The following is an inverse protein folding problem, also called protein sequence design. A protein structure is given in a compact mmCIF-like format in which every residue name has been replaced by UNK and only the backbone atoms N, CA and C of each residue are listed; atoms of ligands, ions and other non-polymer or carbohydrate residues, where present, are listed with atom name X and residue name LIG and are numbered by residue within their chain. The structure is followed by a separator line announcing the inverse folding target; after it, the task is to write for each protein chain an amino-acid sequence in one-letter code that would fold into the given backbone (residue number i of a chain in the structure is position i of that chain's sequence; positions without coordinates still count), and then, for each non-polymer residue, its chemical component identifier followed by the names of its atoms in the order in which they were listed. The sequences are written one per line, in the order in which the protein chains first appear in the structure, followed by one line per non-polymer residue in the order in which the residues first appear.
data_IF_417261035994
#
_entry.id   IF_417261035994
#
_cell.length_a   1.000
_cell.length_b   1.000
_cell.length_c   1.000
_cell.angle_alpha   90.00
_cell.angle_beta   90.00
_cell.angle_gamma   90.00
#
_symmetry.space_group_name_H-M   'P 1'
#
loop_
_entity.id
_entity.type
_entity.pdbx_description
1 polymer ?
#
# COMPACT_ATOMS: atom_id res chain seq x y z
N UNK A 1 -7.08 -7.45 -47.48
CA UNK A 1 -7.65 -6.82 -46.38
C UNK A 1 -7.17 -7.28 -45.11
N UNK A 2 -6.54 -8.70 -45.09
CA UNK A 2 -5.95 -9.03 -43.51
C UNK A 2 -4.99 -8.79 -42.62
N UNK A 3 -3.83 -7.97 -43.93
CA UNK A 3 -2.84 -6.98 -43.61
C UNK A 3 -3.48 -5.80 -42.76
N UNK A 4 -4.16 -5.39 -42.85
CA UNK A 4 -4.49 -4.12 -42.33
C UNK A 4 -5.21 -4.04 -40.88
N UNK A 5 -6.14 -5.66 -40.66
CA UNK A 5 -6.69 -5.74 -39.44
C UNK A 5 -5.67 -6.15 -38.50
N UNK A 6 -4.94 -7.00 -39.11
CA UNK A 6 -3.32 -7.55 -38.13
C UNK A 6 -2.67 -6.02 -37.27
N UNK A 7 -2.02 -4.73 -38.29
CA UNK A 7 -1.77 -3.63 -37.80
C UNK A 7 -2.57 -2.77 -37.00
N UNK A 8 -3.81 -2.86 -37.17
CA UNK A 8 -4.99 -2.38 -36.27
C UNK A 8 -4.61 -2.83 -34.79
N UNK A 9 -4.34 -4.12 -35.01
CA UNK A 9 -4.36 -5.03 -33.35
C UNK A 9 -2.90 -4.57 -33.08
N UNK A 10 -1.58 -4.29 -34.03
CA UNK A 10 -0.59 -4.49 -33.29
C UNK A 10 0.03 -2.87 -32.73
N UNK A 11 -1.56 -1.70 -33.48
CA UNK A 11 -1.24 -0.50 -32.98
C UNK A 11 -1.64 -0.55 -31.54
N UNK A 12 -3.12 -0.61 -31.06
CA UNK A 12 -3.76 -1.48 -29.89
C UNK A 12 -2.45 -1.56 -28.91
N UNK A 13 -2.08 -3.03 -29.58
CA UNK A 13 -0.67 -3.72 -28.56
C UNK A 13 0.31 -2.42 -28.16
N UNK A 14 0.64 -1.86 -28.89
CA UNK A 14 1.95 -0.80 -28.82
C UNK A 14 1.01 0.35 -27.98
N UNK A 15 0.11 0.46 -28.26
CA UNK A 15 -0.83 1.85 -27.01
C UNK A 15 -0.85 1.23 -25.59
N UNK A 16 -1.43 -0.01 -25.95
CA UNK A 16 -1.16 -0.72 -24.66
C UNK A 16 0.45 -0.89 -23.48
N UNK A 17 1.07 -1.11 -24.09
CA UNK A 17 2.76 -1.23 -23.47
C UNK A 17 2.78 -0.05 -23.59
N UNK A 18 2.60 1.13 -24.15
CA UNK A 18 3.19 2.59 -23.58
C UNK A 18 2.11 2.61 -22.51
N UNK A 19 0.90 2.43 -21.83
CA UNK A 19 0.24 2.75 -21.34
C UNK A 19 0.40 2.37 -20.02
N UNK A 20 0.97 0.54 -19.83
CA UNK A 20 1.16 0.19 -18.38
C UNK A 20 2.82 0.16 -18.34
N UNK A 21 3.42 0.70 -19.12
CA UNK A 21 4.84 1.12 -18.78
C UNK A 21 4.78 1.90 -17.86
N UNK A 22 4.17 3.17 -18.48
CA UNK A 22 4.13 4.65 -17.49
C UNK A 22 3.44 4.51 -16.41
N UNK A 23 2.27 3.66 -16.02
CA UNK A 23 1.59 3.48 -14.98
C UNK A 23 2.73 3.01 -14.07
N UNK A 24 3.47 1.85 -14.71
CA UNK A 24 4.28 1.12 -13.66
C UNK A 24 5.20 2.35 -13.25
N UNK A 25 6.22 2.78 -13.61
CA UNK A 25 7.29 4.06 -13.97
C UNK A 25 6.67 5.11 -12.64
N UNK A 26 5.53 5.72 -12.90
CA UNK A 26 5.48 7.06 -12.53
C UNK A 26 4.45 6.28 -11.03
N UNK A 27 3.77 5.01 -10.69
CA UNK A 27 3.18 4.60 -9.81
C UNK A 27 4.73 4.57 -8.63
N UNK A 28 5.76 4.00 -9.21
CA UNK A 28 6.76 3.63 -8.16
C UNK A 28 7.54 4.91 -7.90
N UNK A 29 7.58 5.78 -8.61
CA UNK A 29 8.44 6.93 -8.06
C UNK A 29 6.77 7.80 -6.79
N UNK A 30 5.52 7.99 -7.30
CA UNK A 30 4.66 8.09 -6.40
C UNK A 30 4.70 7.34 -4.93
N UNK A 31 4.69 6.12 -5.44
CA UNK A 31 5.22 5.41 -4.04
C UNK A 31 6.31 5.92 -3.15
N UNK A 32 7.60 5.71 -3.68
CA UNK A 32 8.99 6.14 -2.95
C UNK A 32 8.59 7.87 -2.10
N UNK A 33 7.69 8.21 -2.82
CA UNK A 33 7.41 9.79 -2.51
C UNK A 33 6.45 9.35 -0.96
N UNK A 34 5.63 8.68 -1.23
CA UNK A 34 4.43 8.16 -0.20
C UNK A 34 5.44 8.08 1.04
N UNK A 35 5.98 6.99 0.59
CA UNK A 35 7.29 6.18 1.86
C UNK A 35 8.01 7.32 2.55
N UNK A 36 8.71 8.28 1.75
CA UNK A 36 9.46 9.27 2.26
C UNK A 36 8.72 9.99 3.30
N UNK A 37 7.70 10.63 2.39
CA UNK A 37 6.67 11.95 3.47
C UNK A 37 6.02 11.23 4.09
N UNK A 38 5.52 10.00 4.35
CA UNK A 38 4.81 9.42 5.43
C UNK A 38 5.56 9.59 6.68
N UNK A 39 6.80 8.95 6.38
CA UNK A 39 7.95 9.13 7.20
C UNK A 39 8.17 10.63 7.91
N UNK A 40 7.94 11.38 6.93
CA UNK A 40 8.33 12.64 7.19
C UNK A 40 7.28 13.37 8.58
N UNK A 41 5.91 13.22 7.68
CA UNK A 41 4.90 13.30 8.04
C UNK A 41 4.51 12.50 9.87
N UNK A 42 5.21 11.48 10.32
CA UNK A 42 5.22 10.43 11.55
C UNK A 42 6.37 11.50 12.16
N UNK A 43 7.15 12.01 11.51
CA UNK A 43 8.21 12.73 12.42
C UNK A 43 9.40 11.32 12.89
N UNK A 44 9.51 10.10 12.59
CA UNK A 44 9.51 9.17 12.53
C UNK A 44 11.20 9.18 12.25
N UNK A 45 12.33 7.84 12.80
CA UNK A 45 13.49 7.56 12.00
C UNK A 45 13.01 7.02 10.94
N UNK A 46 14.18 6.71 9.77
CA UNK A 46 13.88 6.13 8.51
C UNK A 46 13.68 4.84 8.19
N UNK A 47 14.96 3.84 9.68
CA UNK A 47 14.35 2.25 9.98
C UNK A 47 12.88 2.07 10.17
N UNK A 48 11.93 2.84 10.62
CA UNK A 48 10.71 3.01 11.34
C UNK A 48 9.57 3.02 9.94
N UNK A 49 9.84 3.32 8.76
CA UNK A 49 8.81 3.36 7.38
C UNK A 49 9.89 2.56 6.83
N UNK A 50 9.17 1.58 5.99
CA UNK A 50 9.70 0.52 4.89
C UNK A 50 8.75 0.05 4.16
N UNK A 51 8.70 0.48 2.26
CA UNK A 51 7.91 -0.70 1.75
C UNK A 51 8.26 -2.07 2.15
N UNK A 52 7.22 -2.73 2.22
CA UNK A 52 7.16 -4.53 2.11
C UNK A 52 6.13 -4.85 1.00
N UNK A 53 6.56 -6.29 0.43
CA UNK A 53 5.52 -6.69 0.04
C UNK A 53 4.04 -6.99 0.57
N UNK A 54 3.09 -6.23 -0.43
CA UNK A 54 1.45 -6.19 0.20
C UNK A 54 0.53 -7.35 0.70
N UNK A 55 1.60 -8.42 0.04
CA UNK A 55 0.70 -9.84 0.69
C UNK A 55 2.01 -10.87 1.56
N UNK A 56 1.39 -11.65 1.79
CA UNK A 56 1.98 -12.71 2.50
C UNK A 56 3.23 -12.30 3.86
N UNK A 57 3.72 -12.94 4.34
CA UNK A 57 4.61 -12.93 5.49
C UNK A 57 6.17 -12.03 5.11
N UNK A 58 6.49 -10.92 5.97
CA UNK A 58 7.70 -10.18 5.30
C UNK A 58 8.46 -10.17 6.23
N UNK A 59 9.67 -9.67 6.60
CA UNK A 59 10.43 -9.03 7.64
C UNK A 59 10.38 -7.51 7.52
N UNK A 60 9.86 -7.00 9.02
CA UNK A 60 9.94 -5.54 8.90
C UNK A 60 11.27 -4.98 8.84
N UNK A 61 12.77 -5.86 8.92
CA UNK A 61 13.89 -5.48 9.15
C UNK A 61 15.03 -5.11 7.58
N UNK A 62 14.13 -6.15 7.21
CA UNK A 62 14.58 -6.31 5.39
C UNK A 62 14.10 -5.09 4.11
N UNK A 63 15.26 -4.41 3.66
CA UNK A 63 14.84 -4.00 2.57
C UNK A 63 14.54 -4.35 1.32
N UNK A 64 13.31 -4.51 0.83
CA UNK A 64 12.87 -5.36 -0.46
C UNK A 64 12.97 -4.39 -1.42
N UNK A 65 13.93 -3.29 -1.52
CA UNK A 65 13.52 -2.11 -2.43
C UNK A 65 12.29 -2.28 -3.41
N UNK A 66 12.74 -3.30 -4.89
CA UNK A 66 11.65 -3.59 -5.64
C UNK A 66 10.80 -4.44 -5.38
N UNK A 67 11.04 -5.52 -4.64
CA UNK A 67 10.76 -6.53 -4.19
C UNK A 67 9.26 -6.23 -3.46
N UNK A 68 9.12 -5.47 -3.06
CA UNK A 68 8.18 -5.03 -1.98
C UNK A 68 6.86 -4.53 -3.01
N UNK A 69 6.63 -4.82 -4.24
CA UNK A 69 5.78 -4.08 -5.53
C UNK A 69 5.39 -5.25 -5.91
N UNK A 70 4.20 -5.08 -6.49
CA UNK A 70 3.05 -6.01 -7.24
C UNK A 70 3.72 -6.56 -8.39
N UNK A 71 4.25 -5.67 -9.10
CA UNK A 71 5.07 -6.15 -10.61
C UNK A 71 6.44 -6.78 -10.37
N UNK A 72 7.04 -6.93 -9.10
CA UNK A 72 8.43 -7.76 -8.90
C UNK A 72 8.29 -9.37 -9.27
N UNK A 73 7.43 -9.77 -8.79
CA UNK A 73 7.18 -11.11 -9.57
C UNK A 73 6.41 -11.59 -10.60
N UNK A 74 6.25 -11.03 -11.66
CA UNK A 74 6.08 -11.24 -13.10
C UNK A 74 6.84 -10.88 -13.91
N UNK A 75 6.58 -11.64 -14.73
CA UNK A 75 7.37 -12.02 -16.10
C UNK A 75 6.90 -10.86 -17.29
N UNK A 76 5.65 -10.47 -16.87
CA UNK A 76 5.19 -9.25 -17.72
C UNK A 76 4.40 -8.09 -17.53
N UNK A 77 4.84 -6.84 -17.85
CA UNK A 77 4.33 -5.92 -17.28
C UNK A 77 2.78 -5.82 -17.65
N UNK A 78 1.59 -5.78 -17.01
CA UNK A 78 0.43 -5.07 -17.65
C UNK A 78 0.04 -4.15 -17.01
N UNK A 79 -0.77 -3.59 -17.24
CA UNK A 79 -1.57 -2.20 -17.20
C UNK A 79 -2.98 -2.68 -16.39
N UNK A 80 -2.45 -2.44 -14.91
CA UNK A 80 -3.07 -2.82 -13.43
C UNK A 80 -2.60 -1.94 -12.11
N UNK A 81 -3.09 -1.75 -11.51
CA UNK A 81 -2.57 -1.26 -9.76
C UNK A 81 -1.46 -1.47 -9.88
N UNK A 82 -0.43 -0.56 -9.15
CA UNK A 82 0.68 -1.08 -8.32
C UNK A 82 0.57 -1.16 -6.68
N UNK A 83 0.83 -2.35 -6.17
CA UNK A 83 0.56 -2.45 -5.12
C UNK A 83 1.93 -2.83 -4.16
N UNK A 84 1.99 -2.21 -2.76
CA UNK A 84 2.85 -2.31 -2.20
C UNK A 84 2.19 -2.38 -0.81
N UNK A 85 3.09 -3.07 0.47
CA UNK A 85 2.66 -2.90 1.86
C UNK A 85 3.49 -1.40 2.33
N UNK A 86 2.87 -0.42 3.47
CA UNK A 86 3.75 0.86 3.84
C UNK A 86 3.94 -0.02 5.15
N UNK A 87 4.98 -0.19 5.59
CA UNK A 87 5.40 -0.73 7.08
C UNK A 87 5.70 0.04 7.71
N UNK A 88 4.84 0.22 9.10
CA UNK A 88 5.41 1.16 10.27
C UNK A 88 6.00 0.33 11.67
N UNK A 89 7.23 0.87 11.57
CA UNK A 89 7.44 0.13 13.20
C UNK A 89 7.52 0.82 13.98
N UNK A 90 6.70 0.82 15.28
CA UNK A 90 6.55 1.23 16.29
C UNK A 90 6.96 0.76 17.57
N UNK A 91 8.11 1.54 18.25
CA UNK A 91 9.38 1.03 19.33
C UNK A 91 7.66 1.27 20.89
N UNK A 92 8.18 0.01 21.51
CA UNK A 92 7.70 0.42 22.54
C UNK A 92 7.70 1.25 23.79
N UNK A 93 6.84 2.05 24.82
CA UNK A 93 7.42 2.89 25.20
C UNK A 93 8.13 2.22 26.67
N UNK A 94 7.73 1.62 26.92
CA UNK A 94 8.22 0.50 28.49
C UNK A 94 9.42 -0.13 28.45
N UNK A 95 9.81 -0.63 27.18
CA UNK A 95 11.14 -1.42 26.70
C UNK A 95 11.07 -1.74 25.55
N UNK A 96 12.30 -2.76 25.31
CA UNK A 96 13.44 -2.69 23.85
C UNK A 96 11.99 -3.24 23.03
N UNK A 97 11.31 -3.76 23.00
CA UNK A 97 9.83 -4.27 21.95
C UNK A 97 9.93 -3.27 21.33
N UNK A 98 9.30 -3.84 19.86
CA UNK A 98 8.36 -3.12 19.00
C UNK A 98 7.46 -3.93 18.42
N UNK A 99 6.32 -3.00 17.80
CA UNK A 99 5.25 -3.68 17.04
C UNK A 99 5.78 -3.19 15.66
N UNK A 100 5.20 -3.96 14.73
CA UNK A 100 4.87 -3.50 13.37
C UNK A 100 3.88 -4.05 12.25
N UNK A 101 3.16 -2.99 12.17
CA UNK A 101 2.37 -3.05 10.92
C UNK A 101 2.24 -2.73 9.50
N UNK A 102 1.92 -3.54 8.75
CA UNK A 102 1.73 -3.36 7.62
C UNK A 102 0.06 -2.86 6.98
N UNK A 103 0.25 -1.43 6.42
CA UNK A 103 -0.99 -0.91 5.74
C UNK A 103 -0.87 -1.53 3.75
N UNK A 104 -1.77 -1.46 2.73
CA UNK A 104 -1.57 -1.72 1.92
C UNK A 104 -2.06 -0.72 0.87
N UNK A 105 -1.07 -0.20 0.44
CA UNK A 105 -1.24 1.15 -0.53
C UNK A 105 -1.00 1.14 -2.04
N UNK A 106 -2.24 0.68 -2.59
CA UNK A 106 -2.06 0.39 -4.11
C UNK A 106 -2.59 2.30 -4.83
N UNK A 107 -2.04 1.62 -6.02
CA UNK A 107 -2.17 3.25 -6.87
C UNK A 107 -2.10 3.00 -8.06
N UNK A 108 -2.91 3.82 -9.07
CA UNK A 108 -2.88 3.20 -10.40
C UNK A 108 -3.20 5.22 -11.36
N UNK A 109 -2.60 5.17 -12.42
CA UNK A 109 -2.98 6.21 -13.41
C UNK A 109 -4.25 6.24 -14.03
N UNK A 110 -5.21 7.21 -13.80
CA UNK A 110 -7.14 7.56 -14.26
C UNK A 110 -6.30 9.18 -15.10
N UNK A 111 -6.11 8.81 -16.39
CA UNK A 111 -5.77 10.44 -16.77
C UNK A 111 -4.88 11.06 -16.40
N UNK A 112 -4.70 12.35 -16.07
CA UNK A 112 -3.84 13.20 -15.21
C UNK A 112 -3.78 12.96 -13.66
N UNK A 113 -4.11 11.76 -13.09
CA UNK A 113 -4.33 11.48 -11.68
C UNK A 113 -4.08 9.86 -10.85
N UNK A 114 -3.83 9.97 -10.04
CA UNK A 114 -3.38 8.93 -9.76
C UNK A 114 -4.80 8.27 -8.48
N UNK A 115 -5.58 7.58 -8.73
CA UNK A 115 -6.28 6.83 -7.86
C UNK A 115 -5.56 5.96 -6.93
N UNK A 116 -5.10 6.76 -5.81
CA UNK A 116 -4.44 6.11 -4.67
C UNK A 116 -5.53 5.26 -3.76
N UNK A 117 -5.56 4.27 -3.32
CA UNK A 117 -6.59 3.25 -2.35
C UNK A 117 -5.60 2.99 -0.94
N UNK A 118 -5.77 3.36 0.02
CA UNK A 118 -5.04 3.08 1.70
C UNK A 118 -6.25 2.01 2.23
N UNK A 119 -6.05 1.11 1.95
CA UNK A 119 -6.39 -0.18 2.36
C UNK A 119 -8.07 -0.11 2.64
N UNK A 120 -9.20 -0.12 3.36
CA UNK A 120 -10.42 0.31 3.69
C UNK A 120 -10.88 1.18 3.12
N UNK A 121 -9.89 2.50 3.19
CA UNK A 121 -10.12 4.08 3.00
C UNK A 121 -11.11 4.20 1.53
N UNK A 122 -11.40 5.20 1.72
CA UNK A 122 -11.97 5.57 0.46
C UNK A 122 -10.78 6.36 -0.67
N UNK A 123 -11.11 5.96 -2.25
CA UNK A 123 -10.49 6.52 -3.01
C UNK A 123 -9.50 7.96 -2.76
N UNK A 124 -8.23 8.42 -2.77
CA UNK A 124 -8.10 9.57 -2.80
C UNK A 124 -7.29 9.74 -4.43
N UNK A 125 -7.49 10.75 -5.02
CA UNK A 125 -7.21 11.40 -5.79
C UNK A 125 -6.20 12.40 -5.72
N UNK A 126 -5.20 12.06 -6.18
CA UNK A 126 -3.84 12.65 -6.54
C UNK A 126 -3.33 12.90 -7.81
N UNK A 127 -3.13 14.64 -7.89
CA UNK A 127 -2.69 15.11 -9.20
C UNK A 127 -1.07 14.43 -9.58
N UNK A 128 -0.91 13.87 -10.59
CA UNK A 128 0.20 13.95 -11.25
C UNK A 128 1.88 14.52 -11.05
N UNK A 129 1.23 16.01 -10.77
CA UNK A 129 1.86 16.75 -9.90
C UNK A 129 1.90 17.08 -8.51
N UNK A 130 2.33 15.80 -7.77
CA UNK A 130 1.86 15.42 -6.62
C UNK A 130 2.45 16.28 -5.61
N UNK A 131 3.27 16.81 -5.31
CA UNK A 131 4.44 17.58 -5.07
C UNK A 131 3.62 18.55 -3.38
N UNK A 132 3.80 18.14 -2.50
CA UNK A 132 2.95 18.74 -1.59
C UNK A 132 1.57 18.53 -1.28
N UNK A 133 0.67 17.63 -2.23
CA UNK A 133 -0.35 17.10 -2.06
C UNK A 133 -0.56 15.66 -1.79
N UNK A 134 0.57 15.02 -1.04
CA UNK A 134 -0.12 13.50 -0.61
C UNK A 134 -0.75 14.00 0.79
N UNK A 135 -0.36 14.58 1.26
CA UNK A 135 -1.34 14.87 2.96
C UNK A 135 -2.11 14.09 2.99
N UNK A 136 -3.20 13.80 2.54
CA UNK A 136 -4.57 13.02 2.50
C UNK A 136 -3.79 11.81 2.68
N UNK A 137 -2.91 11.23 1.48
CA UNK A 137 -2.95 9.82 1.62
C UNK A 137 -2.19 9.63 3.55
N UNK A 138 -1.33 10.69 3.65
CA UNK A 138 -0.56 10.33 5.13
C UNK A 138 -1.50 10.28 5.87
N UNK A 139 -2.81 11.40 6.02
CA UNK A 139 -4.06 10.82 6.19
C UNK A 139 -4.19 10.21 6.80
N UNK A 140 -4.94 8.88 5.60
CA UNK A 140 -5.24 7.84 5.75
C UNK A 140 -4.81 7.04 6.26
N UNK A 141 -3.25 6.90 5.51
CA UNK A 141 -1.89 5.76 6.08
C UNK A 141 -2.41 5.70 8.20
N UNK A 142 -2.06 6.76 8.22
CA UNK A 142 -1.88 7.00 9.92
C UNK A 142 -3.40 6.69 10.41
N UNK A 143 -4.40 6.70 9.83
CA UNK A 143 -5.87 7.08 10.30
C UNK A 143 -5.98 5.19 10.39
N UNK A 144 -5.73 4.49 9.53
CA UNK A 144 -5.81 2.63 9.38
C UNK A 144 -4.52 2.30 10.45
N UNK A 145 -3.50 3.23 10.13
CA UNK A 145 -2.28 2.31 11.27
C UNK A 145 -3.42 2.09 12.73
N UNK A 146 -3.42 4.12 13.60
CA UNK A 146 -4.46 4.21 14.51
C UNK A 146 -5.59 2.70 14.62
N UNK A 147 -6.71 3.19 13.68
CA UNK A 147 -7.43 1.97 13.56
C UNK A 147 -7.12 0.63 13.73
N UNK A 148 -6.16 -0.36 13.63
CA UNK A 148 -5.71 -1.35 13.27
C UNK A 148 -5.47 -1.83 15.02
N UNK A 149 -4.27 -0.61 15.17
CA UNK A 149 -3.86 -0.62 16.56
C UNK A 149 -4.96 -0.67 18.02
N UNK A 150 -6.23 -0.14 17.58
CA UNK A 150 -7.13 0.32 18.27
C UNK A 150 -8.11 -1.05 18.77
N UNK A 151 -8.14 -1.60 17.62
CA UNK A 151 -9.28 -2.94 17.04
C UNK A 151 -9.16 -3.88 17.84
N UNK A 152 -7.44 -4.59 17.99
CA UNK A 152 -7.04 -5.63 18.64
C UNK A 152 -6.96 -5.18 20.11
N UNK A 153 -6.92 -3.93 20.70
CA UNK A 153 -7.53 -3.58 21.86
C UNK A 153 -9.34 -3.44 22.94
N UNK A 154 -9.66 -2.79 21.31
CA UNK A 154 -11.15 -3.00 21.86
C UNK A 154 -12.01 -4.37 21.48
N UNK A 155 -11.61 -4.98 20.82
CA UNK A 155 -12.08 -6.35 21.12
C UNK A 155 -11.46 -7.26 21.95
N UNK A 156 -10.12 -6.99 22.34
CA UNK A 156 -9.97 -7.68 24.32
C UNK A 156 -11.03 -7.11 25.30
N UNK A 157 -11.11 -5.89 25.16
CA UNK A 157 -12.00 -5.36 25.73
C UNK A 157 -13.52 -5.35 25.71
N UNK A 158 -13.78 -5.82 24.78
CA UNK A 158 -14.77 -6.15 24.32
C UNK A 158 -16.25 -7.09 25.85
N UNK A 159 -16.59 -6.11 26.22
CA UNK A 159 -17.59 -6.73 27.65
C UNK A 159 -18.59 -7.87 26.85
N UNK A 160 -18.84 -8.69 25.22
CA UNK A 160 -19.39 -10.01 25.64
C UNK A 160 -18.31 -11.23 26.03
N UNK A 161 -17.69 -11.13 26.28
CA UNK A 161 -17.22 -12.17 26.78
C UNK A 161 -17.06 -12.50 28.73
N UNK A 162 -18.13 -11.38 28.95
CA UNK A 162 -18.49 -11.27 30.52
C UNK A 162 -19.37 -12.21 30.77
N UNK A 163 -20.31 -12.33 29.72
CA UNK A 163 -21.52 -13.27 30.19
C UNK A 163 -21.59 -15.05 29.10
N UNK A 164 -20.02 -15.45 29.20
CA UNK A 164 -20.12 -16.64 29.15
C UNK A 164 -21.17 -17.62 29.41
N UNK A 165 -22.06 -18.04 28.22
CA UNK A 165 -22.28 -19.69 29.02
C UNK A 165 -21.39 -20.56 28.72
N UNK A 166 -21.44 -21.51 29.73
CA UNK A 166 -20.30 -22.63 29.44
C UNK A 166 -20.97 -23.67 29.69
N UNK A 167 -20.50 -24.69 29.23
CA UNK A 167 -20.83 -26.41 29.56
C UNK A 167 -20.50 -27.29 30.67
N UNK A 168 -21.15 -27.70 31.29
CA UNK A 168 -20.57 -28.92 32.82
C UNK A 168 -19.89 -30.05 31.75
N UNK A 169 -18.85 -29.98 31.93
CA UNK A 169 -17.90 -31.55 31.20
C UNK A 169 -18.94 -32.53 32.16
N UNK A 170 -19.29 -33.59 31.11
CA UNK A 170 -19.76 -35.01 31.66
C UNK A 170 -18.68 -36.13 32.05
#
# INVERSE_FOLDING_TARGET
MAGAKYEELKAAIRAYGEAAFQNLLKCRTLADAIIEGFRAFEGCPPENVAAVPAQGSFDPRKVYGDEAFSFSSREVIILEPVRFGLCLIVGNAEDQGALWLRTVVSAEIIGESFDVFVASQPVIRVPIDYEGKLGPVFEAVHAEFLETFTLEVNEFNDTRFRTGIGFLRG
#
